data_IF_878122872214
#
_entry.id   IF_878122872214
#
_cell.length_a   1.000
_cell.length_b   1.000
_cell.length_c   1.000
_cell.angle_alpha   90.00
_cell.angle_beta   90.00
_cell.angle_gamma   90.00
#
_symmetry.space_group_name_H-M   'P 1'
#
loop_
_entity.id
_entity.type
_entity.pdbx_description
1 polymer ?
#
# COMPACT_ATOMS: atom_id res chain seq x y z
N UNK A 1 -0.70 -17.56 24.90
CA UNK A 1 0.77 -17.01 24.69
C UNK A 1 0.67 -15.65 24.97
N UNK A 2 1.49 -15.42 25.88
CA UNK A 2 1.17 -13.76 26.14
C UNK A 2 1.91 -12.78 24.78
N UNK A 3 1.26 -11.72 24.15
CA UNK A 3 1.08 -11.10 23.12
C UNK A 3 3.01 -10.45 23.74
N UNK A 4 3.72 -10.58 22.29
CA UNK A 4 4.99 -10.12 22.24
C UNK A 4 4.78 -8.31 22.15
N UNK A 5 5.30 -8.06 23.40
CA UNK A 5 5.69 -6.01 23.74
C UNK A 5 6.19 -5.92 22.43
N UNK A 6 5.08 -4.47 21.93
CA UNK A 6 5.70 -3.58 20.92
C UNK A 6 7.26 -3.33 21.10
N UNK A 7 8.30 -3.99 19.91
CA UNK A 7 9.21 -3.40 19.86
C UNK A 7 9.59 -1.96 19.28
N UNK A 8 10.20 -0.69 19.59
CA UNK A 8 11.03 0.37 18.65
C UNK A 8 11.88 -0.38 18.41
N UNK A 9 11.71 0.29 16.81
CA UNK A 9 13.10 0.22 16.07
C UNK A 9 13.14 1.43 14.85
N UNK A 10 14.52 2.36 15.38
CA UNK A 10 14.76 3.41 14.74
C UNK A 10 15.05 3.23 13.65
N UNK A 11 14.61 3.56 12.57
CA UNK A 11 15.41 3.16 11.39
C UNK A 11 16.26 4.46 10.94
N UNK A 12 16.51 5.26 11.55
CA UNK A 12 17.82 6.25 11.03
C UNK A 12 17.71 7.20 12.47
N UNK A 13 19.15 7.65 12.58
CA UNK A 13 19.61 8.26 14.20
C UNK A 13 19.53 9.91 13.41
N UNK A 14 18.77 10.47 14.18
CA UNK A 14 18.09 11.23 14.42
C UNK A 14 16.73 12.32 13.44
N UNK A 15 17.24 13.21 13.28
CA UNK A 15 15.33 13.65 12.41
C UNK A 15 15.78 13.74 11.07
N UNK A 16 14.07 13.18 10.48
CA UNK A 16 14.50 12.57 9.29
C UNK A 16 14.35 13.70 8.09
N UNK A 17 15.11 13.89 7.37
CA UNK A 17 15.29 15.02 6.44
C UNK A 17 13.78 15.25 5.31
N UNK A 18 12.82 15.63 5.15
CA UNK A 18 12.32 15.84 4.24
C UNK A 18 12.41 16.81 2.88
N UNK A 19 12.70 15.98 1.74
CA UNK A 19 13.24 16.34 0.34
C UNK A 19 11.77 16.96 -0.48
N UNK A 20 11.60 18.30 -0.73
CA UNK A 20 10.81 18.33 -1.59
C UNK A 20 10.94 17.90 -3.04
N UNK A 21 9.95 16.80 -3.20
CA UNK A 21 9.93 16.59 -4.61
C UNK A 21 10.64 15.03 -4.31
N UNK A 22 11.19 14.63 -3.13
CA UNK A 22 12.04 13.26 -3.54
C UNK A 22 11.48 12.33 -4.66
N UNK A 23 10.17 11.88 -4.39
CA UNK A 23 10.21 11.19 -5.46
C UNK A 23 9.28 12.10 -6.63
N UNK A 24 9.20 11.41 -7.87
CA UNK A 24 8.40 12.22 -8.68
C UNK A 24 7.22 12.20 -8.83
N UNK A 25 6.81 13.30 -9.95
CA UNK A 25 4.94 12.98 -9.97
C UNK A 25 4.80 11.43 -10.82
N UNK A 26 4.15 10.98 -10.40
CA UNK A 26 3.73 9.55 -10.33
C UNK A 26 3.46 9.35 -11.89
N UNK A 27 4.10 9.11 -13.01
CA UNK A 27 4.13 9.53 -14.24
C UNK A 27 2.68 8.65 -14.38
N UNK A 28 1.51 9.14 -14.87
CA UNK A 28 0.18 9.04 -14.89
C UNK A 28 0.00 7.93 -14.07
N UNK A 29 -1.07 8.54 -13.72
CA UNK A 29 -2.04 7.14 -12.48
C UNK A 29 -2.62 6.08 -14.13
N UNK A 30 -1.83 4.83 -14.19
CA UNK A 30 -2.73 4.11 -15.08
C UNK A 30 -3.64 3.64 -14.11
N UNK A 31 -5.16 3.75 -15.00
CA UNK A 31 -6.34 3.85 -14.27
C UNK A 31 -6.04 2.08 -14.03
N UNK A 32 -6.12 2.11 -12.80
CA UNK A 32 -5.32 0.13 -12.75
C UNK A 32 -6.74 -0.77 -12.58
N UNK A 33 -7.98 -0.27 -12.32
CA UNK A 33 -9.51 -0.38 -12.67
C UNK A 33 -9.64 -0.44 -14.16
N UNK A 34 -8.60 -0.19 -15.18
CA UNK A 34 -9.51 0.05 -16.35
C UNK A 34 -9.30 -1.70 -16.94
N UNK A 35 -10.66 -2.26 -17.55
CA UNK A 35 -10.77 -3.23 -18.08
C UNK A 35 -9.83 -3.11 -19.11
N UNK A 36 -8.96 -4.24 -19.18
CA UNK A 36 -8.03 -4.89 -20.36
C UNK A 36 -8.87 -4.52 -21.75
N UNK A 37 -7.78 -4.42 -22.98
CA UNK A 37 -8.71 -4.38 -24.35
C UNK A 37 -9.69 -5.57 -24.44
N UNK A 38 -10.22 -5.47 -25.59
CA UNK A 38 -10.66 -6.76 -25.67
C UNK A 38 -11.86 -7.44 -24.93
N UNK A 39 -12.11 -7.04 -23.24
CA UNK A 39 -13.09 -7.46 -22.38
C UNK A 39 -14.68 -7.21 -22.96
N UNK A 40 -15.45 -8.36 -22.67
CA UNK A 40 -16.89 -7.89 -23.40
C UNK A 40 -17.54 -6.93 -22.62
N UNK A 41 -18.43 -6.23 -22.98
CA UNK A 41 -19.39 -5.55 -22.20
C UNK A 41 -20.11 -6.56 -21.11
N UNK A 42 -19.70 -5.84 -19.48
CA UNK A 42 -20.69 -6.78 -18.73
C UNK A 42 -21.95 -6.56 -18.71
N UNK A 43 -22.48 -7.63 -18.13
CA UNK A 43 -24.07 -8.48 -18.58
C UNK A 43 -25.25 -7.23 -17.16
N UNK A 44 -24.27 -7.22 -16.04
CA UNK A 44 -24.44 -6.47 -14.95
C UNK A 44 -23.54 -6.11 -13.74
N UNK A 45 -24.05 -4.80 -13.60
CA UNK A 45 -23.04 -3.61 -12.56
C UNK A 45 -23.56 -4.14 -11.32
N UNK A 46 -22.68 -3.71 -10.85
CA UNK A 46 -22.93 -4.41 -8.77
C UNK A 46 -22.26 -3.65 -8.50
N UNK A 47 -22.77 -2.56 -7.48
CA UNK A 47 -22.05 -1.82 -6.72
C UNK A 47 -22.13 -2.38 -4.92
N UNK A 48 -20.80 -2.23 -4.68
CA UNK A 48 -20.75 -2.57 -3.22
C UNK A 48 -21.08 -1.61 -2.03
N UNK A 49 -22.07 -1.51 -1.44
CA UNK A 49 -22.76 -0.46 -0.61
C UNK A 49 -21.91 -1.07 0.43
N UNK A 50 -22.17 -1.61 1.33
CA UNK A 50 -21.20 -1.55 2.10
C UNK A 50 -19.77 -2.95 2.76
N UNK A 51 -18.89 -2.64 3.30
CA UNK A 51 -17.77 -3.29 3.37
C UNK A 51 -16.87 -2.90 4.76
N UNK A 52 -16.82 -3.92 5.68
CA UNK A 52 -16.51 -4.18 6.81
C UNK A 52 -14.63 -4.65 6.61
N UNK A 53 -13.96 -3.77 7.09
CA UNK A 53 -12.43 -4.97 6.95
C UNK A 53 -11.74 -4.38 8.12
N UNK A 54 -11.81 -5.68 8.72
CA UNK A 54 -10.88 -5.23 10.18
C UNK A 54 -9.38 -6.22 9.66
N UNK A 55 -8.57 -4.91 9.46
CA UNK A 55 -7.34 -4.70 8.98
C UNK A 55 -6.06 -4.99 10.29
N UNK A 56 -5.56 -5.52 10.65
CA UNK A 56 -4.27 -5.64 11.96
C UNK A 56 -2.80 -5.76 11.21
N UNK A 57 -2.16 -4.26 11.20
CA UNK A 57 -0.89 -4.58 10.54
C UNK A 57 -0.29 -4.67 11.57
N UNK A 58 0.29 -6.02 11.60
CA UNK A 58 1.33 -6.18 12.58
C UNK A 58 2.67 -5.68 11.29
N UNK A 59 3.50 -4.99 12.31
CA UNK A 59 4.66 -4.13 11.92
C UNK A 59 5.83 -5.41 11.61
N UNK A 60 5.65 -6.64 10.44
CA UNK A 60 6.35 -6.99 9.56
C UNK A 60 7.66 -6.41 8.45
N UNK A 61 8.91 -7.36 8.57
CA UNK A 61 9.57 -7.06 7.12
C UNK A 61 8.86 -7.10 5.81
N UNK A 62 7.71 -6.55 5.71
CA UNK A 62 6.73 -7.38 4.12
C UNK A 62 7.44 -6.42 3.24
N UNK A 63 8.38 -5.24 3.38
CA UNK A 63 8.65 -4.11 2.42
C UNK A 63 10.12 -4.60 2.24
N UNK A 64 10.76 -6.14 2.72
CA UNK A 64 12.32 -6.35 2.66
C UNK A 64 13.16 -5.21 2.92
N UNK A 65 14.73 -6.04 2.60
CA UNK A 65 15.75 -4.76 2.69
C UNK A 65 15.56 -4.57 0.78
N UNK A 66 15.57 -3.88 0.18
CA UNK A 66 15.57 -3.97 -1.39
C UNK A 66 16.93 -4.46 -1.66
N UNK A 67 16.69 -5.19 -2.65
CA UNK A 67 18.16 -5.62 -3.34
C UNK A 67 19.03 -4.50 -3.84
N UNK A 68 20.28 -4.33 -3.41
CA UNK A 68 21.39 -3.86 -4.28
C UNK A 68 22.22 -4.58 -4.05
#
# INVERSE_FOLDING_TARGET
PPQAAPRVRWLAPGPLRVVPGHFGVPRGERDRLRPPPGLPRPRRRLVLRDLTLDWALFGGRDLGTGHA
#
